data_IF_311941734827
#
_entry.id   IF_311941734827
#
_cell.length_a   1.000
_cell.length_b   1.000
_cell.length_c   1.000
_cell.angle_alpha   90.00
_cell.angle_beta   90.00
_cell.angle_gamma   90.00
#
_symmetry.space_group_name_H-M   'P 1'
#
loop_
_entity.id
_entity.type
_entity.pdbx_description
1 polymer ?
#
# COMPACT_ATOMS: atom_id res chain seq x y z
N UNK A 1 37.29 19.68 8.54
CA UNK A 1 36.75 18.43 7.35
C UNK A 1 38.07 18.73 5.89
N UNK A 2 38.92 17.79 6.00
CA UNK A 2 39.50 17.65 4.77
C UNK A 2 38.25 17.26 3.22
N UNK A 3 39.67 17.87 2.35
CA UNK A 3 39.11 17.51 1.17
C UNK A 3 38.47 15.89 0.68
N UNK A 4 38.90 15.08 1.10
CA UNK A 4 38.60 13.55 1.02
C UNK A 4 37.63 13.26 1.66
N UNK A 5 37.41 14.01 3.23
CA UNK A 5 35.52 14.02 3.70
C UNK A 5 34.98 14.69 3.05
N UNK A 6 35.20 16.07 2.54
CA UNK A 6 34.29 16.95 1.56
C UNK A 6 33.71 15.90 0.36
N UNK A 7 35.03 15.48 -0.21
CA UNK A 7 34.28 14.43 -1.99
C UNK A 7 33.05 13.74 -1.43
N UNK A 8 32.90 12.38 0.03
CA UNK A 8 32.62 11.50 0.26
C UNK A 8 31.19 12.29 0.60
N UNK A 9 31.06 13.01 1.40
CA UNK A 9 29.43 13.63 1.59
C UNK A 9 28.88 14.14 0.25
N UNK A 10 29.72 14.89 -0.61
CA UNK A 10 29.22 15.43 -2.25
C UNK A 10 28.83 14.03 -2.63
N UNK A 11 29.56 12.93 -2.82
CA UNK A 11 29.03 12.10 -3.41
C UNK A 11 28.15 11.31 -2.57
N UNK A 12 27.51 10.95 -1.15
CA UNK A 12 26.06 11.19 -0.68
C UNK A 12 25.16 11.83 -0.99
N UNK A 13 25.47 13.06 -1.06
CA UNK A 13 24.26 13.88 -1.19
C UNK A 13 23.80 13.64 -2.65
N UNK A 14 24.53 13.21 -3.32
CA UNK A 14 24.37 13.20 -5.33
C UNK A 14 23.44 11.50 -5.15
N UNK A 15 23.87 10.92 -4.36
CA UNK A 15 23.28 9.56 -4.09
C UNK A 15 21.71 9.79 -3.46
N UNK A 16 21.35 10.76 -2.85
CA UNK A 16 20.30 10.84 -2.09
C UNK A 16 19.28 11.92 -2.78
N UNK A 17 19.90 12.80 -3.22
CA UNK A 17 19.17 13.45 -4.80
C UNK A 17 18.78 13.00 -5.59
N UNK A 18 19.71 11.85 -5.49
CA UNK A 18 18.90 11.17 -7.49
C UNK A 18 17.75 10.38 -6.87
N UNK A 19 18.00 9.70 -5.92
CA UNK A 19 17.03 8.95 -5.40
C UNK A 19 15.37 9.77 -4.64
N UNK A 20 15.75 11.07 -4.08
CA UNK A 20 14.52 11.79 -4.16
C UNK A 20 14.04 12.69 -5.26
N UNK A 21 14.56 12.81 -6.59
CA UNK A 21 14.39 13.10 -7.24
C UNK A 21 13.71 11.33 -8.16
N UNK A 22 14.00 10.66 -7.92
CA UNK A 22 13.20 9.23 -8.49
C UNK A 22 12.25 8.73 -7.94
N UNK A 23 11.97 9.11 -6.45
CA UNK A 23 10.73 8.84 -5.95
C UNK A 23 9.28 10.28 -6.69
N UNK A 24 9.82 11.09 -6.95
CA UNK A 24 9.01 11.80 -7.61
C UNK A 24 8.25 11.02 -8.50
N UNK A 25 8.60 10.52 -9.48
CA UNK A 25 7.82 9.42 -10.72
C UNK A 25 6.41 8.85 -9.56
N UNK A 26 6.57 8.51 -8.14
CA UNK A 26 5.43 7.73 -7.57
C UNK A 26 4.11 8.61 -8.23
N UNK A 27 4.39 9.85 -8.12
CA UNK A 27 2.93 10.75 -8.33
C UNK A 27 2.46 10.72 -10.11
N UNK A 28 3.00 9.91 -10.82
CA UNK A 28 2.68 9.25 -11.86
C UNK A 28 2.12 8.10 -12.49
N UNK A 29 2.45 7.24 -11.07
CA UNK A 29 1.84 5.88 -10.93
C UNK A 29 -0.06 6.04 -10.61
N UNK A 30 -0.71 5.52 -11.29
CA UNK A 30 -2.04 5.54 -11.55
C UNK A 30 -2.72 4.46 -10.46
N UNK A 31 -3.55 4.36 -9.88
CA UNK A 31 -4.68 3.71 -9.25
C UNK A 31 -5.85 3.46 -10.05
N UNK A 32 -6.34 1.91 -9.55
CA UNK A 32 -8.12 2.34 -9.99
C UNK A 32 -8.93 2.42 -8.83
N UNK A 33 -8.52 3.48 -7.79
CA UNK A 33 -9.41 3.58 -6.89
C UNK A 33 -9.71 5.57 -7.28
N UNK A 34 -10.06 5.70 -6.73
CA UNK A 34 -11.57 7.21 -7.18
C UNK A 34 -10.68 7.81 -5.42
N UNK A 35 -10.07 9.24 -5.42
CA UNK A 35 -10.70 10.04 -4.64
C UNK A 35 -11.81 10.16 -3.83
N UNK A 36 -11.82 10.73 -2.78
CA UNK A 36 -13.10 11.24 -2.27
C UNK A 36 -14.34 12.29 -2.74
N UNK A 37 -13.39 12.50 -4.07
CA UNK A 37 -14.29 14.00 -5.25
C UNK A 37 -15.31 12.65 -5.81
N UNK A 38 -14.74 11.73 -5.97
CA UNK A 38 -15.21 10.34 -7.14
C UNK A 38 -15.22 11.08 -8.09
N UNK A 39 -13.95 11.60 -8.58
CA UNK A 39 -13.61 12.08 -9.92
C UNK A 39 -12.69 11.67 -10.36
N UNK A 40 -11.81 12.05 -9.16
CA UNK A 40 -10.16 11.74 -9.81
C UNK A 40 -9.72 10.34 -9.44
N UNK A 41 -8.84 9.86 -10.14
CA UNK A 41 -8.17 8.46 -9.60
C UNK A 41 -7.09 9.03 -8.68
N UNK A 42 -6.96 8.30 -7.92
CA UNK A 42 -5.60 8.44 -7.14
C UNK A 42 -4.44 7.88 -7.65
N UNK A 43 -3.18 8.69 -7.39
CA UNK A 43 -1.92 8.41 -7.39
C UNK A 43 -1.59 7.15 -6.34
N UNK A 44 0.14 6.71 -6.27
CA UNK A 44 0.45 5.89 -5.81
C UNK A 44 0.99 6.84 -4.16
N UNK A 45 2.04 7.81 -4.58
CA UNK A 45 2.02 9.21 -3.58
C UNK A 45 1.08 9.08 -2.66
N UNK A 46 -0.45 9.51 -3.70
CA UNK A 46 -1.39 9.64 -2.71
C UNK A 46 -1.78 9.34 -1.56
N UNK A 47 -1.69 7.84 -2.01
CA UNK A 47 -2.17 6.27 -1.29
C UNK A 47 -1.26 6.17 -0.17
N UNK A 48 0.08 6.03 -0.53
CA UNK A 48 1.01 5.95 0.64
C UNK A 48 0.79 7.38 1.82
N UNK A 49 0.84 8.39 1.29
CA UNK A 49 0.70 9.78 2.40
C UNK A 49 -0.56 9.76 3.31
N UNK A 50 -1.64 8.92 2.55
CA UNK A 50 -3.25 9.17 2.98
C UNK A 50 -3.23 7.37 4.34
N UNK A 51 -2.55 6.23 3.74
CA UNK A 51 -2.65 5.33 4.48
C UNK A 51 -1.57 5.57 5.64
N UNK A 52 -0.62 6.32 5.58
CA UNK A 52 0.74 6.66 6.44
C UNK A 52 -0.26 7.41 7.96
N UNK A 53 -0.71 8.55 7.10
CA UNK A 53 -1.47 9.34 7.91
C UNK A 53 -2.54 8.58 8.78
N UNK A 54 -3.19 7.63 7.97
CA UNK A 54 -4.24 6.67 8.99
C UNK A 54 -3.95 5.80 9.40
N UNK A 55 -2.07 5.06 9.59
CA UNK A 55 -1.49 4.38 10.71
C UNK A 55 -1.57 5.26 11.74
N UNK A 56 -1.13 6.43 11.29
CA UNK A 56 -1.11 7.51 12.58
C UNK A 56 -2.00 7.49 13.65
N UNK A 57 -3.58 7.73 12.67
CA UNK A 57 -4.94 8.18 13.62
C UNK A 57 -4.90 7.08 14.17
N UNK A 58 -5.44 5.64 13.54
CA UNK A 58 -6.05 4.44 14.23
C UNK A 58 -4.83 3.77 15.02
N UNK A 59 -3.57 4.10 15.36
CA UNK A 59 -2.69 3.30 16.15
C UNK A 59 -3.27 2.45 17.35
N UNK A 60 -3.89 3.11 17.85
CA UNK A 60 -4.79 2.62 18.76
C UNK A 60 -5.66 1.43 18.80
N UNK A 61 -5.91 0.85 17.58
CA UNK A 61 -6.77 -0.27 17.25
C UNK A 61 -5.81 -1.50 16.75
N UNK A 62 -4.20 -1.30 16.68
CA UNK A 62 -3.56 -2.10 15.90
C UNK A 62 -3.71 -3.01 16.92
N UNK A 63 -3.51 -4.62 16.74
CA UNK A 63 -3.77 -5.58 17.29
C UNK A 63 -2.80 -5.74 18.36
N UNK A 64 -1.82 -5.35 18.13
CA UNK A 64 -0.40 -5.83 18.87
C UNK A 64 0.11 -4.23 19.40
N UNK A 65 0.77 -4.26 20.03
CA UNK A 65 2.01 -2.73 20.20
C UNK A 65 2.75 -2.37 19.23
N UNK A 66 2.42 -1.70 18.60
CA UNK A 66 3.85 -1.31 17.11
C UNK A 66 4.53 0.12 17.37
N UNK A 67 5.58 0.10 16.35
CA UNK A 67 5.85 1.33 16.32
C UNK A 67 5.45 1.96 15.20
N UNK A 68 4.91 3.03 15.52
CA UNK A 68 4.19 3.73 14.54
C UNK A 68 4.74 4.64 13.67
N UNK A 69 6.09 4.81 13.89
CA UNK A 69 6.77 5.86 13.36
C UNK A 69 7.43 4.48 12.23
N UNK A 70 7.68 3.55 12.45
CA UNK A 70 7.97 2.33 11.81
C UNK A 70 7.03 1.90 10.69
N UNK A 71 5.53 1.74 11.27
CA UNK A 71 4.62 1.86 10.16
C UNK A 71 4.56 2.91 9.10
N UNK A 72 4.76 3.61 9.59
CA UNK A 72 4.81 4.85 8.77
C UNK A 72 5.67 4.80 7.35
N UNK A 73 6.88 4.54 7.87
CA UNK A 73 8.24 4.67 7.24
C UNK A 73 7.65 3.18 6.36
N UNK A 74 7.26 2.57 6.63
CA UNK A 74 6.74 1.33 5.40
C UNK A 74 5.87 1.64 4.22
N UNK A 75 4.57 2.17 5.78
CA UNK A 75 3.59 2.71 4.25
C UNK A 75 4.16 3.67 3.19
N UNK A 76 5.16 4.76 3.39
CA UNK A 76 5.69 5.89 2.44
C UNK A 76 6.41 5.49 1.85
N UNK A 77 7.25 3.57 1.57
CA UNK A 77 8.14 3.41 0.49
C UNK A 77 7.39 1.98 0.00
N UNK A 78 6.42 1.45 0.57
CA UNK A 78 5.84 0.00 0.09
C UNK A 78 5.66 0.07 -1.96
N UNK A 79 5.12 1.42 -2.43
CA UNK A 79 4.27 1.23 -3.34
C UNK A 79 5.51 1.92 -4.04
N UNK A 80 7.18 3.23 -3.69
CA UNK A 80 8.19 2.96 -4.75
C UNK A 80 8.25 2.27 -5.67
N UNK A 81 8.33 0.81 -5.37
CA UNK A 81 8.79 -0.29 -6.34
C UNK A 81 7.85 -0.20 -7.78
N UNK A 82 6.97 0.15 -7.61
CA UNK A 82 6.00 0.08 -8.40
C UNK A 82 6.24 1.73 -10.15
N UNK A 83 6.94 2.28 -9.69
CA UNK A 83 7.97 3.31 -10.45
C UNK A 83 8.19 2.45 -11.93
N UNK A 84 9.25 1.14 -11.44
CA UNK A 84 9.05 -0.01 -12.52
C UNK A 84 8.46 -0.45 -12.72
N UNK A 85 7.62 -1.30 -11.50
CA UNK A 85 6.57 -2.40 -11.94
C UNK A 85 5.43 -2.66 -12.29
N UNK A 86 5.03 -0.90 -12.47
CA UNK A 86 3.59 -0.59 -12.63
C UNK A 86 2.62 -1.15 -11.46
N UNK A 87 1.37 -0.19 -11.26
CA UNK A 87 0.66 -1.07 -9.77
C UNK A 87 -0.41 -2.16 -10.83
N UNK A 88 -0.25 -3.15 -9.82
CA UNK A 88 -1.26 -4.15 -9.97
C UNK A 88 -2.37 -3.99 -9.31
N UNK A 89 -3.12 -3.77 -10.56
CA UNK A 89 -4.95 -3.35 -9.62
C UNK A 89 -5.46 -5.25 -8.97
N UNK A 90 -5.48 -5.28 -7.52
CA UNK A 90 -5.74 -5.88 -6.52
C UNK A 90 -6.69 -7.16 -7.08
N UNK A 91 -7.26 -6.69 -8.38
CA UNK A 91 -8.09 -8.12 -8.50
C UNK A 91 -8.25 -8.80 -10.08
N UNK A 92 -6.74 -8.17 -10.71
CA UNK A 92 -6.08 -8.87 -11.32
C UNK A 92 -5.08 -10.16 -11.62
N UNK A 93 -5.77 -11.25 -11.78
CA UNK A 93 -4.84 -12.14 -11.28
C UNK A 93 -4.02 -12.65 -12.28
N UNK A 94 -3.59 -11.90 -13.63
CA UNK A 94 -2.58 -12.03 -14.09
C UNK A 94 -1.35 -10.87 -14.23
N UNK A 95 -1.64 -9.97 -13.58
CA UNK A 95 -0.96 -8.84 -13.10
C UNK A 95 -0.26 -9.76 -11.92
N UNK A 96 -1.30 -10.11 -11.06
CA UNK A 96 -0.54 -10.90 -9.41
C UNK A 96 0.40 -12.14 -9.70
N UNK A 97 0.30 -12.59 -10.61
CA UNK A 97 1.27 -13.88 -10.64
C UNK A 97 2.46 -13.40 -11.29
N UNK A 98 3.25 -12.47 -11.73
CA UNK A 98 3.96 -11.84 -11.79
C UNK A 98 4.78 -10.45 -11.36
N UNK A 99 4.48 -10.25 -9.82
CA UNK A 99 3.82 -8.61 -9.38
C UNK A 99 5.20 -9.05 -8.81
N UNK A 100 4.97 -10.47 -7.72
CA UNK A 100 6.64 -10.04 -7.00
C UNK A 100 7.78 -10.30 -7.68
N UNK A 101 7.92 -11.17 -8.96
CA UNK A 101 9.59 -11.01 -9.19
C UNK A 101 9.55 -9.50 -10.07
N UNK A 102 8.49 -9.02 -10.45
CA UNK A 102 8.84 -7.10 -11.35
C UNK A 102 9.20 -6.33 -9.81
N UNK A 103 8.48 -6.23 -8.76
CA UNK A 103 8.67 -5.78 -7.67
C UNK A 103 10.05 -6.12 -7.39
N UNK A 104 10.29 -7.22 -6.80
CA UNK A 104 11.50 -7.24 -6.63
C UNK A 104 12.73 -7.12 -7.30
N UNK A 105 12.79 -7.12 -8.69
CA UNK A 105 13.70 -6.09 -9.25
C UNK A 105 13.81 -4.51 -9.10
N UNK A 106 12.44 -4.21 -8.86
CA UNK A 106 12.15 -2.88 -8.99
C UNK A 106 12.78 -2.14 -8.05
N UNK A 107 12.86 -3.02 -6.35
CA UNK A 107 13.01 -2.80 -4.84
C UNK A 107 14.82 -2.94 -5.46
N UNK A 108 15.32 -3.55 -5.89
CA UNK A 108 16.81 -4.14 -6.12
C UNK A 108 17.40 -2.37 -6.61
N UNK A 109 16.82 -1.88 -8.13
CA UNK A 109 16.99 -0.90 -8.52
C UNK A 109 17.00 0.52 -7.52
N UNK A 110 15.90 0.52 -7.43
CA UNK A 110 15.28 1.84 -6.90
C UNK A 110 16.19 1.95 -5.79
N UNK A 111 16.20 1.25 -4.35
CA UNK A 111 17.01 1.37 -3.07
C UNK A 111 18.07 1.40 -3.45
N UNK A 112 19.21 0.80 -4.62
CA UNK A 112 20.16 0.64 -4.81
C UNK A 112 20.85 2.41 -5.32
N UNK A 113 19.91 3.24 -5.39
CA UNK A 113 19.33 4.92 -5.72
C UNK A 113 20.95 5.38 -4.28
N UNK A 114 20.58 4.58 -3.47
CA UNK A 114 21.06 5.33 -2.24
C UNK A 114 22.36 4.97 -1.83
N UNK A 115 22.99 5.20 -0.58
CA UNK A 115 24.15 5.13 0.09
C UNK A 115 23.93 3.81 0.00
N UNK A 116 24.88 2.82 0.24
CA UNK A 116 24.32 0.96 0.92
C UNK A 116 24.22 1.44 2.49
N UNK A 117 24.47 1.72 2.86
CA UNK A 117 23.60 2.22 4.40
C UNK A 117 21.59 2.49 4.48
N UNK A 118 21.72 3.21 3.66
CA UNK A 118 20.05 3.64 3.24
C UNK A 118 19.68 2.50 2.46
N UNK A 119 20.28 2.19 1.64
CA UNK A 119 19.65 1.17 0.82
C UNK A 119 19.50 -0.37 1.88
N UNK A 120 20.58 -0.49 2.40
CA UNK A 120 20.05 -1.65 3.09
C UNK A 120 18.82 -1.94 4.17
N UNK A 121 18.98 -0.03 4.81
CA UNK A 121 17.61 -0.28 5.37
C UNK A 121 16.08 0.19 5.07
N UNK A 122 15.66 0.56 4.18
CA UNK A 122 14.69 1.04 3.19
C UNK A 122 14.33 -0.70 2.42
N UNK A 123 15.69 -1.19 2.12
CA UNK A 123 15.20 -2.55 1.42
C UNK A 123 14.77 -3.55 2.46
N UNK A 124 15.56 -3.26 3.40
CA UNK A 124 14.97 -4.83 4.49
C UNK A 124 13.51 -4.15 5.33
N UNK A 125 13.40 -3.15 5.45
CA UNK A 125 11.78 -2.43 5.75
C UNK A 125 10.87 -2.19 4.85
N UNK A 126 11.50 -2.61 3.23
CA UNK A 126 10.05 -3.14 2.57
C UNK A 126 10.09 -4.97 2.73
N UNK A 127 10.73 -5.56 2.40
CA UNK A 127 10.94 -6.82 2.55
C UNK A 127 9.80 -7.23 3.77
N UNK A 128 10.35 -6.33 5.03
CA UNK A 128 9.65 -6.85 6.33
C UNK A 128 8.16 -6.52 6.12
N UNK A 129 7.70 -5.25 5.12
CA UNK A 129 6.06 -5.34 4.88
C UNK A 129 5.45 -6.30 3.94
N UNK A 130 6.29 -6.62 3.07
CA UNK A 130 6.16 -7.92 2.12
C UNK A 130 5.82 -9.15 2.67
N UNK A 131 6.49 -9.38 3.54
CA UNK A 131 6.97 -10.91 4.65
C UNK A 131 5.55 -10.98 5.36
N UNK A 132 4.90 -10.17 6.13
CA UNK A 132 3.34 -9.53 6.81
C UNK A 132 4.09 -10.53 8.31
N UNK A 133 5.72 -10.43 8.47
CA UNK A 133 5.73 -11.04 9.83
C UNK A 133 5.35 -10.53 11.03
N UNK A 134 5.51 -9.77 11.18
CA UNK A 134 5.74 -8.21 12.18
C UNK A 134 4.46 -7.41 12.68
N UNK A 135 4.16 -6.75 13.76
CA UNK A 135 3.03 -6.65 14.33
C UNK A 135 3.13 -5.39 13.28
N UNK A 136 4.11 -4.23 12.76
CA UNK A 136 3.71 -3.19 12.35
C UNK A 136 3.78 -3.65 10.81
N UNK A 137 4.25 -4.43 10.56
CA UNK A 137 3.76 -4.80 8.92
C UNK A 137 2.78 -5.32 8.28
N UNK A 138 2.28 -6.02 9.63
CA UNK A 138 0.62 -6.37 9.72
C UNK A 138 -0.63 -5.12 9.47
N UNK A 139 -0.03 -4.62 10.73
CA UNK A 139 -0.69 -3.07 10.93
C UNK A 139 -0.79 -2.30 9.24
N UNK A 140 0.68 -1.88 9.00
CA UNK A 140 0.36 -1.20 8.06
C UNK A 140 -0.18 -1.93 7.09
N UNK A 141 -0.16 -2.99 6.48
CA UNK A 141 -0.87 -3.66 5.45
C UNK A 141 -2.45 -3.89 5.76
N UNK A 142 -2.98 -3.69 6.89
CA UNK A 142 -4.54 -3.23 7.72
C UNK A 142 -4.79 -1.98 7.13
N UNK A 143 -3.83 -1.16 7.13
CA UNK A 143 -4.08 0.62 6.54
C UNK A 143 -3.96 0.29 4.98
N UNK A 144 -2.97 0.18 4.63
CA UNK A 144 -2.98 -0.25 3.11
C UNK A 144 -4.20 -0.92 2.14
N UNK A 145 -4.81 -1.74 3.16
CA UNK A 145 -5.93 -2.51 2.62
C UNK A 145 -7.39 -1.43 3.12
N UNK A 146 -7.25 -1.01 4.09
CA UNK A 146 -9.02 -0.10 4.15
C UNK A 146 -8.78 0.75 3.79
N UNK A 147 -7.66 1.76 3.52
CA UNK A 147 -7.70 2.76 2.54
C UNK A 147 -8.61 2.99 1.22
N UNK A 148 -8.34 2.29 0.62
CA UNK A 148 -9.11 2.08 -0.85
C UNK A 148 -10.02 1.88 -0.47
N UNK A 149 -10.50 0.63 0.31
CA UNK A 149 -12.10 0.14 0.98
C UNK A 149 -13.30 1.43 1.34
N UNK A 150 -12.24 1.94 2.44
CA UNK A 150 -13.28 3.18 2.91
C UNK A 150 -13.76 4.45 1.40
N UNK A 151 -12.93 4.67 0.65
CA UNK A 151 -12.33 5.85 -0.56
C UNK A 151 -13.33 4.89 -1.43
N UNK A 152 -13.41 3.71 -2.16
CA UNK A 152 -14.40 2.66 -2.51
C UNK A 152 -15.99 3.63 -2.01
N UNK A 153 -16.35 3.44 -0.53
CA UNK A 153 -17.54 3.06 -0.09
C UNK A 153 -17.61 4.65 -0.21
N UNK A 154 -16.99 5.90 0.32
CA UNK A 154 -16.92 7.25 -0.47
C UNK A 154 -17.79 7.91 -1.42
N UNK A 155 -17.16 7.16 -2.51
CA UNK A 155 -17.41 7.56 -4.31
C UNK A 155 -18.79 5.96 -4.72
N UNK A 156 -19.67 5.84 -3.94
CA UNK A 156 -20.74 5.06 -3.78
C UNK A 156 -20.23 3.53 -4.80
N UNK A 157 -19.01 3.31 -4.38
CA UNK A 157 -18.68 2.07 -4.69
C UNK A 157 -18.60 2.26 -6.56
N UNK A 158 -17.99 3.53 -7.04
CA UNK A 158 -17.67 3.39 -8.09
C UNK A 158 -17.15 2.22 -9.05
N UNK A 159 -15.46 2.19 -8.49
CA UNK A 159 -14.47 1.66 -8.97
C UNK A 159 -15.43 -0.04 -8.67
N UNK A 160 -15.70 -0.73 -7.84
CA UNK A 160 -16.23 -1.72 -7.49
C UNK A 160 -17.40 -2.22 -8.54
N UNK A 161 -18.02 -1.22 -8.93
CA UNK A 161 -18.82 -1.31 -10.14
C UNK A 161 -18.06 -1.87 -11.45
N UNK A 162 -17.87 -0.19 -11.31
CA UNK A 162 -17.14 -0.14 -12.88
C UNK A 162 -16.12 -1.85 -13.58
N UNK A 163 -15.60 -2.24 -12.49
CA UNK A 163 -14.56 -3.62 -12.80
C UNK A 163 -15.21 -4.75 -12.06
N UNK A 164 -16.68 -4.59 -11.82
CA UNK A 164 -17.60 -6.07 -11.58
C UNK A 164 -17.17 -7.09 -10.30
N UNK A 165 -16.67 -5.90 -8.91
CA UNK A 165 -16.10 -6.25 -8.20
C UNK A 165 -16.73 -7.84 -7.47
N UNK A 166 -16.25 -8.81 -7.09
CA UNK A 166 -16.86 -9.85 -6.18
C UNK A 166 -16.65 -9.70 -5.04
N UNK A 167 -17.54 -9.88 -3.85
CA UNK A 167 -17.59 -10.04 -2.44
C UNK A 167 -16.04 -10.98 -2.22
N UNK A 168 -16.21 -11.92 -2.55
CA UNK A 168 -15.15 -12.79 -2.35
C UNK A 168 -13.15 -12.48 -2.75
N UNK A 169 -13.37 -11.79 -3.63
CA UNK A 169 -12.22 -10.99 -4.10
C UNK A 169 -11.52 -9.84 -3.11
N UNK A 170 -13.11 -9.29 -2.45
CA UNK A 170 -12.55 -8.12 -1.58
C UNK A 170 -12.17 -9.09 -0.14
N UNK A 171 -12.42 -9.98 -0.01
CA UNK A 171 -12.89 -10.69 1.74
C UNK A 171 -11.37 -11.14 1.45
N UNK A 172 -10.83 -12.00 -0.20
CA UNK A 172 -8.95 -12.33 -0.12
C UNK A 172 -8.61 -11.43 0.17
N UNK A 173 -8.33 -9.99 -0.21
CA UNK A 173 -7.79 -8.86 -0.40
C UNK A 173 -7.29 -8.45 0.94
N UNK A 174 -8.46 -8.95 1.78
CA UNK A 174 -7.95 -8.28 3.15
C UNK A 174 -8.21 -9.61 4.20
N UNK A 175 -7.77 -10.34 4.21
CA UNK A 175 -7.50 -11.58 4.77
C UNK A 175 -6.69 -11.32 6.10
N UNK A 176 -5.56 -10.11 5.46
CA UNK A 176 -4.07 -10.35 6.19
C UNK A 176 -4.90 -8.49 6.48
N UNK A 177 -5.86 -7.79 6.53
CA UNK A 177 -6.10 -6.97 7.67
C UNK A 177 -6.82 -7.37 9.29
N UNK A 178 -7.65 -8.37 8.98
CA UNK A 178 -7.52 -8.70 10.60
C UNK A 178 -6.54 -8.90 11.09
N UNK A 179 -5.59 -9.69 10.81
CA UNK A 179 -3.97 -9.78 11.65
C UNK A 179 -3.38 -8.83 11.92
N UNK A 180 -3.66 -7.60 11.62
CA UNK A 180 -3.20 -6.05 11.66
C UNK A 180 -3.69 -5.31 13.10
N UNK A 181 -5.52 -5.27 12.06
CA UNK A 181 -6.08 -4.22 12.83
C UNK A 181 -7.72 -5.09 12.58
N UNK A 182 -7.58 -5.95 13.92
CA UNK A 182 -9.34 -6.51 13.52
C UNK A 182 -10.75 -5.49 13.70
N UNK A 183 -10.73 -4.25 14.84
CA UNK A 183 -11.43 -3.63 15.04
C UNK A 183 -11.74 -2.94 14.21
N UNK A 184 -10.83 -2.41 13.07
CA UNK A 184 -10.94 -1.60 12.23
C UNK A 184 -11.46 -2.67 11.09
N UNK A 185 -10.94 -3.72 10.51
CA UNK A 185 -11.89 -4.41 9.59
C UNK A 185 -13.17 -4.96 10.17
N UNK A 186 -13.33 -5.16 11.36
CA UNK A 186 -15.06 -5.84 11.36
C UNK A 186 -15.37 -4.37 11.12
N UNK A 187 -15.14 -3.25 11.35
CA UNK A 187 -15.69 -1.89 11.46
C UNK A 187 -15.95 -1.07 9.41
N UNK A 188 -15.25 -2.17 9.02
CA UNK A 188 -15.03 -1.89 7.44
C UNK A 188 -15.89 -3.05 6.50
N UNK A 189 -15.39 -3.70 7.08
CA UNK A 189 -16.34 -4.75 6.64
C UNK A 189 -18.32 -4.25 6.63
N UNK A 190 -18.43 -4.17 8.01
CA UNK A 190 -19.91 -3.38 8.54
C UNK A 190 -20.51 -2.53 7.50
N UNK A 191 -19.57 -1.12 7.17
CA UNK A 191 -19.71 -0.05 6.89
C UNK A 191 -19.46 0.66 5.54
N UNK A 192 -18.28 -0.09 5.09
CA UNK A 192 -17.84 0.10 3.72
C UNK A 192 -18.10 -1.05 2.50
N UNK A 193 -18.42 -2.48 3.00
CA UNK A 193 -18.28 -3.43 2.17
C UNK A 193 -20.01 -4.24 1.98
N UNK A 194 -20.91 -4.44 3.41
CA UNK A 194 -21.53 -5.12 3.14
C UNK A 194 -23.00 -3.92 2.71
N UNK A 195 -22.69 -2.93 3.12
CA UNK A 195 -24.14 -1.77 2.23
C UNK A 195 -23.73 -1.94 0.83
N UNK A 196 -22.90 -2.36 0.30
CA UNK A 196 -22.29 -1.84 -1.11
C UNK A 196 -22.76 -3.51 -2.02
N UNK A 197 -22.66 -4.33 -1.01
CA UNK A 197 -23.09 -5.87 -1.39
C UNK A 197 -24.84 -5.91 -1.21
N UNK A 198 -25.26 -5.15 -0.50
CA UNK A 198 -26.76 -4.81 -0.43
C UNK A 198 -27.20 -4.14 -1.61
N UNK A 199 -26.39 -3.44 -2.22
CA UNK A 199 -26.83 -2.40 -3.05
C UNK A 199 -26.34 -3.25 -4.35
N UNK A 200 -25.75 -4.05 -4.60
CA UNK A 200 -25.27 -4.56 -5.85
C UNK A 200 -24.28 -4.04 -6.27
N UNK A 201 -23.40 -3.40 -5.61
CA UNK A 201 -22.45 -2.38 -6.43
C UNK A 201 -21.20 -3.07 -5.80
N UNK A 202 -21.00 -4.52 -5.25
CA UNK A 202 -20.46 -5.77 -5.42
C UNK A 202 -21.48 -6.77 -5.33
N UNK A 203 -20.17 -7.67 -6.40
CA UNK A 203 -21.21 -9.17 -7.04
C UNK A 203 -21.27 -10.14 -5.37
N UNK A 204 -22.37 -10.32 -4.84
CA UNK A 204 -22.18 -11.27 -3.94
C UNK A 204 -22.33 -12.72 -4.43
N UNK A 205 -20.86 -13.25 -4.55
CA UNK A 205 -20.53 -14.26 -4.90
C UNK A 205 -20.60 -15.55 -3.80
N UNK A 206 -20.26 -15.17 -2.48
CA UNK A 206 -20.51 -16.43 -1.72
C UNK A 206 -21.69 -16.63 -1.30
N UNK A 207 -22.30 -15.85 -1.25
CA UNK A 207 -24.19 -17.15 -1.07
C UNK A 207 -24.27 -18.10 -1.74
N UNK A 208 -23.66 -18.33 -2.78
CA UNK A 208 -23.46 -19.58 -3.70
C UNK A 208 -22.83 -20.70 -3.56
N UNK A 209 -21.67 -21.18 -2.68
CA UNK A 209 -21.02 -22.00 -2.14
C UNK A 209 -22.18 -22.92 -1.37
N UNK A 210 -21.84 -24.11 -2.08
CA UNK A 210 -23.05 -25.49 -1.61
C UNK A 210 -21.91 -25.99 -0.27
N UNK A 211 -22.05 -25.60 1.23
CA UNK A 211 -22.26 -26.15 2.05
C UNK A 211 -21.69 -27.62 2.05
#
# INVERSE_FOLDING_TARGET
>A
MNDNQKLAQQERLDKQFAFALEIDKEKRIGRQTYCSDGDTLENDAEHAWHAALMAVLFSEYANEPVDVLKAVKMLLIHDIVEIDAGDTYAYDDEGIATQAEREQKAAERIYNLLPDDQAQELMALWQEFEALATPEAKYAKAMDNLQPAMLNAATNGRAWKEHEVKLSKILKRNENTEAGAAVLWQYGLKHFVEPHVAQGNIQNDVQNQPQ
#
